data_IF_736661318158
#
_entry.id   IF_736661318158
#
_cell.length_a   1.000
_cell.length_b   1.000
_cell.length_c   1.000
_cell.angle_alpha   90.00
_cell.angle_beta   90.00
_cell.angle_gamma   90.00
#
_symmetry.space_group_name_H-M   'P 1'
#
loop_
_entity.id
_entity.type
_entity.pdbx_description
1 polymer ?
#
# COMPACT_ATOMS: atom_id res chain seq x y z
N UNK A 1 -26.88 8.32 16.58
CA UNK A 1 -26.41 7.20 16.69
C UNK A 1 -25.50 7.07 15.27
N UNK A 2 -24.72 7.90 14.84
CA UNK A 2 -23.88 8.76 14.13
C UNK A 2 -22.40 8.14 14.70
N UNK A 3 -22.03 8.76 15.71
CA UNK A 3 -20.84 9.25 16.46
C UNK A 3 -20.31 7.62 16.85
N UNK A 4 -21.28 6.87 17.27
CA UNK A 4 -20.21 5.32 17.67
C UNK A 4 -20.05 4.70 16.66
N UNK A 5 -20.62 4.59 15.01
CA UNK A 5 -19.85 3.97 14.32
C UNK A 5 -18.50 4.60 13.19
N UNK A 6 -18.37 6.12 13.98
CA UNK A 6 -17.19 6.95 13.30
C UNK A 6 -15.81 6.36 14.10
N UNK A 7 -16.55 6.29 15.45
CA UNK A 7 -15.05 5.89 16.48
C UNK A 7 -14.82 4.44 16.38
N UNK A 8 -16.07 3.68 16.11
CA UNK A 8 -16.00 1.89 15.65
C UNK A 8 -15.11 2.22 14.43
N UNK A 9 -15.37 2.86 13.64
CA UNK A 9 -14.77 2.36 12.20
C UNK A 9 -12.86 3.03 12.34
N UNK A 10 -12.51 4.16 12.98
CA UNK A 10 -11.62 4.32 13.44
C UNK A 10 -10.54 3.55 13.90
N UNK A 11 -11.57 3.33 14.98
CA UNK A 11 -11.02 1.80 16.02
C UNK A 11 -10.17 0.87 15.27
N UNK A 12 -11.21 0.05 14.25
CA UNK A 12 -10.52 -1.16 13.60
C UNK A 12 -9.77 -0.65 12.49
N UNK A 13 -9.34 0.87 12.11
CA UNK A 13 -8.61 0.88 11.03
C UNK A 13 -7.02 0.86 11.82
N UNK A 14 -6.95 1.73 13.27
CA UNK A 14 -5.92 1.37 13.80
C UNK A 14 -5.37 0.22 13.98
N UNK A 15 -6.28 -0.81 14.55
CA UNK A 15 -5.70 -1.87 14.96
C UNK A 15 -5.27 -2.82 13.53
N UNK A 16 -6.13 -2.42 12.35
CA UNK A 16 -5.53 -2.92 11.10
C UNK A 16 -4.23 -2.43 10.70
N UNK A 17 -3.80 -1.21 10.89
CA UNK A 17 -2.64 -0.60 10.57
C UNK A 17 -1.64 -1.32 11.80
N UNK A 18 -1.76 -0.96 12.65
CA UNK A 18 -0.98 -1.76 13.97
C UNK A 18 -0.49 -3.24 13.57
N UNK A 19 -1.49 -4.21 13.10
CA UNK A 19 -1.19 -5.98 12.58
C UNK A 19 -0.33 -5.63 11.68
N UNK A 20 -0.48 -4.62 10.43
CA UNK A 20 0.37 -4.35 9.55
C UNK A 20 1.99 -4.35 10.03
N UNK A 21 2.44 -3.11 10.84
CA UNK A 21 3.45 -2.83 11.13
C UNK A 21 3.80 -4.16 12.27
N UNK A 22 3.00 -4.68 13.04
CA UNK A 22 3.23 -6.01 13.70
C UNK A 22 4.31 -6.98 12.76
N UNK A 23 3.77 -7.48 11.56
CA UNK A 23 4.04 -8.34 10.67
C UNK A 23 5.32 -7.67 9.87
N UNK A 24 5.15 -6.61 9.77
CA UNK A 24 6.20 -5.62 9.33
C UNK A 24 7.61 -5.95 10.44
N UNK A 25 7.43 -5.36 11.59
CA UNK A 25 8.42 -5.99 12.69
C UNK A 25 9.12 -7.56 12.07
N UNK A 26 7.84 -8.68 12.52
CA UNK A 26 8.21 -9.82 12.49
C UNK A 26 9.61 -10.23 11.39
N UNK A 27 9.04 -9.58 10.28
CA UNK A 27 10.11 -9.76 8.87
C UNK A 27 11.12 -8.98 8.80
N UNK A 28 11.59 -8.39 9.82
CA UNK A 28 12.59 -7.25 9.81
C UNK A 28 13.54 -8.05 9.97
N UNK A 29 13.62 -9.52 10.67
CA UNK A 29 14.96 -10.00 10.89
C UNK A 29 14.94 -11.45 9.79
N UNK A 30 14.33 -11.33 8.89
CA UNK A 30 14.60 -12.28 7.86
C UNK A 30 15.30 -12.00 6.90
N UNK A 31 16.64 -12.70 7.00
CA UNK A 31 17.90 -12.40 6.18
C UNK A 31 17.59 -12.64 4.57
N UNK A 32 16.27 -13.26 4.14
CA UNK A 32 15.89 -13.61 3.02
C UNK A 32 15.68 -12.41 1.79
N UNK A 33 15.32 -11.42 2.12
CA UNK A 33 15.26 -10.66 1.34
C UNK A 33 16.42 -10.17 0.65
N UNK A 34 16.56 -10.21 -0.78
CA UNK A 34 18.35 -9.77 -1.52
C UNK A 34 17.91 -8.05 -1.22
N UNK A 35 19.71 -7.99 -0.82
CA UNK A 35 19.74 -6.55 -0.65
C UNK A 35 19.67 -5.29 -2.04
N UNK A 36 19.08 -6.11 -3.07
CA UNK A 36 18.58 -5.64 -4.24
C UNK A 36 17.61 -5.16 -4.29
N UNK A 37 16.65 -5.77 -3.30
CA UNK A 37 15.43 -4.55 -2.71
C UNK A 37 15.61 -4.03 -1.86
N UNK A 38 16.40 -3.40 -1.48
CA UNK A 38 16.60 -2.46 -0.40
C UNK A 38 16.33 -3.18 1.69
N UNK A 39 16.34 -1.77 1.90
CA UNK A 39 16.15 -2.08 3.35
C UNK A 39 14.34 -2.81 4.00
N UNK A 40 14.65 -4.30 4.96
CA UNK A 40 13.56 -4.72 5.31
C UNK A 40 12.74 -3.46 5.38
N UNK A 41 10.95 -3.15 5.28
CA UNK A 41 10.61 -2.29 5.57
C UNK A 41 10.11 -2.60 7.13
N UNK A 42 10.47 -1.08 8.16
CA UNK A 42 10.46 -1.01 9.00
C UNK A 42 9.33 -0.34 9.67
N UNK A 43 8.52 -1.15 10.80
CA UNK A 43 7.10 -1.23 11.41
C UNK A 43 6.51 0.69 10.84
N UNK A 44 5.70 0.70 10.10
CA UNK A 44 4.58 1.95 9.35
C UNK A 44 3.75 2.82 10.29
N UNK A 45 3.38 1.76 11.09
CA UNK A 45 2.45 2.33 12.17
C UNK A 45 2.86 3.18 12.97
N UNK A 46 4.01 2.92 13.47
CA UNK A 46 5.04 3.64 14.74
C UNK A 46 5.70 4.65 14.21
N UNK A 47 6.39 4.25 12.45
CA UNK A 47 7.19 5.17 12.25
C UNK A 47 7.35 6.12 10.75
N UNK A 48 6.09 6.28 10.45
CA UNK A 48 5.81 6.66 9.37
C UNK A 48 6.40 8.09 9.23
N UNK A 49 6.54 9.15 9.98
CA UNK A 49 6.49 9.77 10.44
C UNK A 49 7.79 10.65 10.17
N UNK A 50 8.88 9.31 10.83
CA UNK A 50 10.38 9.58 10.52
C UNK A 50 10.57 8.92 9.26
N UNK A 51 9.94 8.17 8.44
CA UNK A 51 10.47 7.36 6.92
C UNK A 51 11.01 8.79 6.10
N UNK A 52 12.06 8.31 5.29
CA UNK A 52 12.48 9.14 4.14
C UNK A 52 12.48 8.69 2.84
N UNK A 53 12.12 9.62 1.80
CA UNK A 53 11.31 9.26 0.75
C UNK A 53 12.04 7.94 0.44
N UNK A 54 12.75 7.38 0.30
CA UNK A 54 13.50 6.09 -0.11
C UNK A 54 12.64 4.93 0.76
N UNK A 55 12.43 5.21 2.12
CA UNK A 55 11.77 4.21 2.82
C UNK A 55 10.17 4.65 2.46
N UNK A 56 9.65 5.54 2.23
CA UNK A 56 8.01 5.58 1.50
C UNK A 56 7.92 4.81 0.27
N UNK A 57 8.93 4.89 -1.17
CA UNK A 57 9.18 4.96 -2.01
C UNK A 57 9.37 2.78 -1.99
N UNK A 58 9.91 2.57 -1.47
CA UNK A 58 9.76 0.93 -0.68
C UNK A 58 8.97 0.34 -0.16
N UNK A 59 8.19 1.40 0.91
CA UNK A 59 7.04 0.56 1.22
C UNK A 59 5.83 0.75 -0.26
N UNK A 60 5.60 1.73 -1.05
CA UNK A 60 4.40 1.38 -1.46
C UNK A 60 4.83 0.66 -3.09
N UNK A 61 6.64 0.87 -3.69
CA UNK A 61 6.72 -0.47 -4.49
C UNK A 61 6.82 -1.88 -4.18
N UNK A 62 7.40 -1.73 -3.21
CA UNK A 62 7.63 -3.61 -2.68
C UNK A 62 6.81 -4.18 -1.88
N UNK A 63 6.37 -3.74 -1.09
CA UNK A 63 5.45 -4.18 0.48
C UNK A 63 4.19 -3.52 0.46
N UNK A 64 3.61 -3.04 -0.30
CA UNK A 64 2.06 -2.25 0.06
C UNK A 64 1.37 -3.25 -0.14
N UNK A 65 1.44 -3.94 -1.72
CA UNK A 65 0.45 -4.96 -2.39
C UNK A 65 0.18 -6.26 -1.43
N UNK A 66 0.99 -7.17 -1.68
CA UNK A 66 1.70 -8.31 -0.54
C UNK A 66 0.81 -8.34 0.44
N UNK A 67 1.17 -7.05 1.38
CA UNK A 67 0.71 -6.73 2.91
C UNK A 67 -0.72 -6.70 2.88
N UNK A 68 -1.34 -5.70 1.67
CA UNK A 68 -2.53 -5.27 1.63
C UNK A 68 -3.87 -6.98 1.10
N UNK A 69 -2.94 -7.30 0.65
CA UNK A 69 -3.85 -8.77 -0.10
C UNK A 69 -3.93 -9.59 1.08
N UNK A 70 -2.46 -9.59 1.53
CA UNK A 70 -3.04 -10.88 2.97
C UNK A 70 -3.69 -10.46 4.42
N UNK A 71 -3.96 -9.05 4.35
CA UNK A 71 -4.76 -8.32 5.96
C UNK A 71 -5.71 -8.65 4.83
N UNK A 72 -6.52 -8.09 3.77
CA UNK A 72 -8.06 -8.11 3.29
C UNK A 72 -8.42 -9.60 3.00
N UNK A 73 -7.73 -10.29 2.32
CA UNK A 73 -8.42 -12.00 2.69
C UNK A 73 -9.17 -12.19 3.50
N UNK A 74 -8.95 -11.49 4.73
CA UNK A 74 -9.84 -12.32 6.07
C UNK A 74 -11.50 -11.54 6.19
N UNK A 75 -11.70 -10.79 5.29
CA UNK A 75 -13.02 -9.77 5.36
C UNK A 75 -14.07 -10.07 4.48
N UNK A 76 -15.08 -9.89 4.96
CA UNK A 76 -16.14 -10.63 4.59
C UNK A 76 -16.70 -9.99 2.93
N UNK A 77 -16.05 -8.73 2.24
CA UNK A 77 -16.71 -8.09 1.21
C UNK A 77 -15.53 -8.42 0.33
N UNK A 78 -15.68 -9.44 -0.73
CA UNK A 78 -15.01 -9.72 -1.77
C UNK A 78 -14.79 -8.71 -2.76
N UNK A 79 -15.82 -8.93 -3.30
CA UNK A 79 -16.18 -7.74 -4.55
C UNK A 79 -15.40 -6.31 -4.26
N UNK A 80 -15.69 -5.50 -3.21
CA UNK A 80 -15.44 -4.46 -2.81
C UNK A 80 -13.60 -3.83 -2.78
N UNK A 81 -13.22 -4.99 -2.01
CA UNK A 81 -11.50 -5.33 -1.67
C UNK A 81 -11.06 -5.71 -2.87
N UNK A 82 -11.53 -6.64 -3.78
CA UNK A 82 -11.14 -6.70 -4.81
C UNK A 82 -10.46 -5.77 -5.88
N UNK A 83 -11.67 -4.89 -6.13
CA UNK A 83 -11.47 -3.54 -6.60
C UNK A 83 -10.25 -2.31 -6.34
N UNK A 84 -10.58 -2.24 -4.80
CA UNK A 84 -9.72 -1.49 -4.11
C UNK A 84 -8.19 -2.20 -4.40
N UNK A 85 -8.06 -2.97 -4.37
CA UNK A 85 -6.72 -3.87 -4.95
C UNK A 85 -6.08 -3.74 -6.03
N UNK A 86 -7.16 -3.14 -7.09
CA UNK A 86 -6.55 -3.18 -8.49
C UNK A 86 -6.19 -1.89 -8.55
N UNK A 87 -7.33 -1.49 -7.95
CA UNK A 87 -7.21 0.24 -8.22
C UNK A 87 -5.62 0.80 -7.78
N UNK A 88 -5.33 -0.25 -6.05
CA UNK A 88 -3.92 -0.05 -5.23
C UNK A 88 -2.97 -0.35 -5.95
N UNK A 89 -3.11 -1.55 -7.30
CA UNK A 89 -2.33 -2.16 -8.22
C UNK A 89 -1.48 -1.25 -9.19
N UNK A 90 -2.49 -0.57 -9.91
CA UNK A 90 -2.53 0.39 -10.69
C UNK A 90 -1.69 1.96 -10.32
N UNK A 91 -1.92 1.93 -9.06
CA UNK A 91 -1.02 3.28 -8.15
C UNK A 91 0.04 2.34 -8.09
N UNK A 92 0.46 1.23 -7.82
CA UNK A 92 1.95 0.98 -7.80
C UNK A 92 2.51 0.69 -8.92
N UNK A 93 1.78 0.20 -9.94
CA UNK A 93 2.64 0.62 -10.96
C UNK A 93 3.00 1.70 -11.40
N UNK A 94 1.89 2.69 -11.67
CA UNK A 94 2.37 4.38 -11.75
C UNK A 94 3.65 4.62 -11.23
N UNK A 95 3.87 4.41 -9.70
CA UNK A 95 4.97 4.25 -9.03
C UNK A 95 6.44 3.97 -9.24
N UNK A 96 6.13 2.74 -9.64
CA UNK A 96 7.24 2.26 -10.49
C UNK A 96 7.78 2.82 -11.57
N UNK A 97 6.79 3.40 -12.46
CA UNK A 97 7.15 3.84 -13.35
C UNK A 97 7.70 5.08 -13.21
N UNK A 98 7.17 6.26 -12.54
CA UNK A 98 7.82 6.69 -11.98
C UNK A 98 9.56 7.54 -11.43
N UNK A 99 9.68 6.29 -10.79
CA UNK A 99 10.83 5.87 -10.50
C UNK A 99 11.78 5.49 -11.15
N UNK A 100 11.72 5.49 -12.60
CA UNK A 100 12.85 5.25 -13.74
C UNK A 100 13.68 6.46 -14.08
N UNK A 101 14.76 6.32 -14.20
CA UNK A 101 15.63 7.58 -14.59
C UNK A 101 14.93 8.22 -15.84
N UNK A 102 14.41 7.45 -16.80
CA UNK A 102 14.04 8.05 -18.39
C UNK A 102 12.39 7.21 -17.86
N UNK A 103 11.51 8.16 -18.78
CA UNK A 103 9.95 8.13 -18.96
C UNK A 103 9.26 8.38 -20.28
N UNK A 104 9.37 7.55 -21.17
CA UNK A 104 8.77 7.61 -22.65
C UNK A 104 7.40 8.33 -22.57
N UNK A 105 6.94 8.69 -23.63
CA UNK A 105 5.49 9.49 -23.80
C UNK A 105 4.54 8.67 -23.71
N UNK A 106 4.89 7.14 -24.02
CA UNK A 106 4.15 6.15 -23.59
C UNK A 106 3.71 5.81 -22.11
N UNK A 107 4.80 5.82 -21.53
CA UNK A 107 5.24 5.22 -20.17
C UNK A 107 4.09 6.80 -19.64
N UNK A 108 4.72 7.86 -19.73
CA UNK A 108 3.61 9.19 -19.09
C UNK A 108 1.78 8.93 -19.67
N UNK A 109 1.86 8.30 -20.29
CA UNK A 109 -0.17 8.01 -21.23
C UNK A 109 -0.30 7.30 -19.64
N UNK A 110 0.43 6.42 -19.51
CA UNK A 110 0.29 4.78 -18.75
C UNK A 110 0.19 5.42 -17.40
N UNK A 111 1.02 6.43 -16.76
CA UNK A 111 1.12 6.78 -15.56
C UNK A 111 -0.39 7.33 -15.08
N UNK A 112 -0.67 8.24 -16.24
CA UNK A 112 -2.21 8.97 -16.43
C UNK A 112 -3.22 8.40 -16.14
N UNK A 113 -3.39 6.91 -16.79
CA UNK A 113 -4.55 6.29 -17.14
C UNK A 113 -4.42 5.54 -15.53
N UNK A 114 -3.28 4.63 -15.25
CA UNK A 114 -3.04 4.46 -13.80
C UNK A 114 -3.62 5.00 -12.61
N UNK A 115 -3.61 6.57 -12.67
CA UNK A 115 -3.60 7.02 -11.62
C UNK A 115 -5.42 7.52 -11.54
N UNK A 116 -5.87 7.45 -12.62
CA UNK A 116 -7.56 7.74 -12.91
C UNK A 116 -8.02 6.35 -12.36
N UNK A 117 -7.67 5.31 -12.91
CA UNK A 117 -7.90 3.54 -12.22
C UNK A 117 -8.15 3.42 -10.71
N UNK A 118 -6.87 4.11 -10.21
CA UNK A 118 -6.55 4.16 -8.90
C UNK A 118 -7.66 4.98 -8.47
N UNK A 119 -8.14 6.09 -8.57
CA UNK A 119 -9.31 7.38 -8.62
C UNK A 119 -10.83 6.91 -8.37
N UNK A 120 -10.76 5.99 -10.07
CA UNK A 120 -11.98 5.23 -9.66
C UNK A 120 -12.47 4.15 -8.94
N UNK A 121 -11.35 3.40 -8.62
CA UNK A 121 -11.50 2.20 -7.91
C UNK A 121 -11.73 2.91 -6.36
N UNK A 122 -11.65 4.19 -5.84
CA UNK A 122 -11.44 4.99 -4.77
C UNK A 122 -12.74 5.39 -4.50
N UNK A 123 -13.49 6.23 -5.63
CA UNK A 123 -14.76 7.27 -5.55
C UNK A 123 -15.68 5.96 -5.60
N UNK A 124 -15.93 5.14 -6.41
CA UNK A 124 -17.05 4.69 -6.96
C UNK A 124 -17.23 2.80 -5.74
N UNK A 125 -16.86 3.44 -4.60
CA UNK A 125 -17.25 2.17 -3.60
C UNK A 125 -18.23 2.75 -2.54
#
# INVERSE_FOLDING_TARGET
>A
MKIKYLIQGENDVLQKQKKIGEIMNKNKNNKTIPSEFGCLPTNIYRYSNSFKAEEWTNWICLYSLPLLVNYLKNSRLEIIIIKLLNGWAAYVLACHICIKYTITQNELANIGKSFQEFWKSYKYN
#
